data_IF_461822463199
#
_entry.id   IF_461822463199
#
_cell.length_a   1.000
_cell.length_b   1.000
_cell.length_c   1.000
_cell.angle_alpha   90.00
_cell.angle_beta   90.00
_cell.angle_gamma   90.00
#
_symmetry.space_group_name_H-M   'P 1'
#
loop_
_entity.id
_entity.type
_entity.pdbx_description
1 polymer ?
#
# COMPACT_ATOMS: atom_id res chain seq x y z
N UNK A 1 -36.87 1.38 23.30
CA UNK A 1 -35.94 1.03 22.13
C UNK A 1 -36.75 0.85 21.07
N UNK A 2 -36.62 1.31 20.19
CA UNK A 2 -37.04 1.37 19.38
C UNK A 2 -36.23 0.58 18.11
N UNK A 3 -36.95 -0.76 17.46
CA UNK A 3 -35.90 -1.92 16.85
C UNK A 3 -35.86 -1.22 15.11
N UNK A 4 -36.21 0.05 14.85
CA UNK A 4 -36.09 0.41 13.85
C UNK A 4 -34.36 1.63 13.70
N UNK A 5 -34.37 1.77 14.90
CA UNK A 5 -33.44 2.83 15.19
C UNK A 5 -31.86 1.55 15.38
N UNK A 6 -32.26 0.83 15.79
CA UNK A 6 -30.62 0.14 15.57
C UNK A 6 -30.53 -0.61 14.46
N UNK A 7 -31.63 -0.99 13.79
CA UNK A 7 -31.08 -1.06 11.85
C UNK A 7 -30.32 -0.11 11.54
N UNK A 8 -30.97 1.45 11.82
CA UNK A 8 -30.29 2.38 11.01
C UNK A 8 -28.55 2.40 11.90
N UNK A 9 -28.67 2.31 12.54
CA UNK A 9 -27.31 2.72 13.34
C UNK A 9 -26.26 1.41 12.76
N UNK A 10 -26.81 0.43 12.76
CA UNK A 10 -25.79 -0.75 12.29
C UNK A 10 -25.60 -0.63 10.55
N UNK A 11 -26.39 -0.10 10.28
CA UNK A 11 -25.81 0.18 8.69
C UNK A 11 -25.14 1.26 8.65
N UNK A 12 -25.56 2.75 9.20
CA UNK A 12 -24.68 3.96 9.27
C UNK A 12 -22.81 3.46 10.28
N UNK A 13 -22.74 2.34 11.20
CA UNK A 13 -21.73 1.99 11.15
C UNK A 13 -21.10 1.05 10.53
N UNK A 14 -21.36 0.31 9.35
CA UNK A 14 -21.12 -0.93 8.26
C UNK A 14 -20.13 0.24 7.36
N UNK A 15 -21.16 1.40 7.05
CA UNK A 15 -21.11 1.89 6.18
C UNK A 15 -19.57 3.24 6.29
N UNK A 16 -19.45 3.56 7.54
CA UNK A 16 -18.45 4.18 7.92
C UNK A 16 -16.82 3.24 7.92
N UNK A 17 -17.31 2.33 8.35
CA UNK A 17 -16.21 1.02 8.64
C UNK A 17 -15.36 1.08 6.69
N UNK A 18 -16.88 1.19 6.49
CA UNK A 18 -16.86 0.75 4.25
C UNK A 18 -15.70 2.01 3.81
N UNK A 19 -16.50 3.34 4.08
CA UNK A 19 -15.65 4.39 3.57
C UNK A 19 -13.99 4.90 4.03
N UNK A 20 -14.30 4.17 5.54
CA UNK A 20 -12.96 4.31 6.17
C UNK A 20 -11.74 3.58 5.51
N UNK A 21 -12.21 2.28 5.03
CA UNK A 21 -11.21 1.27 4.48
C UNK A 21 -11.04 1.93 3.05
N UNK A 22 -12.03 2.09 2.58
CA UNK A 22 -11.85 3.12 0.95
C UNK A 22 -11.24 4.44 1.31
N UNK A 23 -11.53 5.12 1.96
CA UNK A 23 -10.04 6.45 2.23
C UNK A 23 -8.78 5.64 2.29
N UNK A 24 -8.46 5.22 3.59
CA UNK A 24 -7.47 4.10 3.89
C UNK A 24 -6.44 3.77 1.90
N UNK A 25 -7.55 3.15 1.60
CA UNK A 25 -6.87 2.31 0.31
C UNK A 25 -6.50 3.47 -0.58
N UNK A 26 -7.49 4.81 -0.73
CA UNK A 26 -7.63 5.88 -1.22
C UNK A 26 -6.10 7.12 -1.34
N UNK A 27 -5.54 6.65 -0.10
CA UNK A 27 -4.96 7.89 0.31
C UNK A 27 -3.52 8.20 -0.41
N UNK A 28 -2.74 7.01 -1.22
CA UNK A 28 -1.78 7.62 -1.88
C UNK A 28 -2.07 6.64 -3.45
N UNK A 29 -3.17 7.68 -4.32
CA UNK A 29 -2.83 7.79 -5.31
C UNK A 29 -2.02 8.04 -6.52
N UNK A 30 -1.37 9.24 -5.86
CA UNK A 30 -0.08 9.72 -6.45
C UNK A 30 1.51 9.59 -5.95
N UNK A 31 2.02 8.79 -7.15
CA UNK A 31 3.34 8.31 -7.40
C UNK A 31 4.43 9.67 -6.55
N UNK A 32 4.40 10.39 -6.75
CA UNK A 32 5.08 11.80 -6.19
C UNK A 32 4.72 11.58 -4.34
N UNK A 33 3.64 11.50 -3.97
CA UNK A 33 3.07 11.82 -2.81
C UNK A 33 3.46 10.66 -1.94
N UNK A 34 3.54 9.42 -2.21
CA UNK A 34 3.78 8.39 -1.97
C UNK A 34 5.13 8.08 -1.91
N UNK A 35 6.15 8.31 -3.04
CA UNK A 35 7.54 8.42 -3.00
C UNK A 35 8.08 9.25 -1.69
N UNK A 36 7.78 10.16 -1.57
CA UNK A 36 8.25 11.39 -1.09
C UNK A 36 7.91 11.15 0.75
N UNK A 37 6.75 10.33 1.17
CA UNK A 37 6.28 9.75 2.39
C UNK A 37 7.46 8.71 2.88
N UNK A 38 7.77 7.74 1.71
CA UNK A 38 8.21 6.40 1.96
C UNK A 38 9.62 7.07 2.14
N UNK A 39 10.22 8.36 1.44
CA UNK A 39 11.83 8.37 1.59
C UNK A 39 11.69 8.98 3.04
N UNK A 40 11.43 10.23 3.38
CA UNK A 40 11.48 10.73 4.89
C UNK A 40 11.10 9.17 5.97
N UNK A 41 10.31 8.48 5.67
CA UNK A 41 10.36 7.16 6.82
C UNK A 41 11.32 6.76 6.77
N UNK A 42 11.93 6.60 5.66
CA UNK A 42 13.46 5.25 5.92
C UNK A 42 14.69 6.41 6.26
N UNK A 43 14.39 7.54 5.95
CA UNK A 43 15.47 8.58 6.44
C UNK A 43 15.28 8.70 7.79
N UNK A 44 14.05 8.78 8.18
CA UNK A 44 13.57 8.35 10.26
C UNK A 44 14.15 7.12 10.33
N UNK A 45 14.41 6.31 9.82
CA UNK A 45 14.58 4.39 10.27
C UNK A 45 12.95 3.96 10.36
N UNK A 46 12.56 4.91 9.65
CA UNK A 46 10.98 4.16 10.30
C UNK A 46 10.83 2.93 9.19
N UNK A 47 11.46 2.10 8.73
CA UNK A 47 11.06 1.59 7.62
C UNK A 47 10.08 0.60 7.74
N UNK A 48 9.51 0.19 8.79
CA UNK A 48 8.13 -0.62 8.97
C UNK A 48 6.91 0.33 8.51
N UNK A 49 6.74 1.51 8.97
CA UNK A 49 6.00 2.34 8.58
C UNK A 49 5.72 2.79 6.92
N UNK A 50 7.02 3.21 6.57
CA UNK A 50 7.37 2.95 4.94
C UNK A 50 6.76 1.65 4.13
N UNK A 51 7.26 0.52 4.69
CA UNK A 51 6.39 -0.60 4.15
C UNK A 51 4.90 -0.78 4.17
N UNK A 52 4.40 -0.44 5.42
CA UNK A 52 2.87 -0.23 5.59
C UNK A 52 2.45 0.97 4.37
N UNK A 53 3.36 1.54 3.98
CA UNK A 53 2.94 2.36 3.10
C UNK A 53 2.53 1.66 1.70
N UNK A 54 3.80 1.13 1.07
CA UNK A 54 4.30 0.37 0.03
C UNK A 54 2.96 -0.40 -0.14
N UNK A 55 3.04 -1.50 1.17
CA UNK A 55 1.74 -2.50 1.46
C UNK A 55 0.37 -1.80 1.04
N UNK A 56 -0.14 -0.71 0.93
CA UNK A 56 -1.32 -0.14 0.36
C UNK A 56 -1.12 0.81 -0.64
N UNK A 57 -0.30 0.85 -1.79
CA UNK A 57 -0.34 0.98 -2.91
C UNK A 57 -0.91 0.38 -4.23
N UNK A 58 -1.72 1.04 -4.92
CA UNK A 58 -2.27 0.08 -5.93
C UNK A 58 -1.21 -0.03 -7.07
N UNK A 59 -1.08 -1.18 -8.02
CA UNK A 59 -0.21 -1.69 -9.25
C UNK A 59 0.42 -0.40 -9.84
N UNK A 60 0.02 0.57 -10.29
CA UNK A 60 0.98 1.99 -11.04
C UNK A 60 1.38 2.19 -10.46
N UNK A 61 0.79 3.08 -9.52
CA UNK A 61 1.77 3.69 -8.39
C UNK A 61 2.78 2.86 -7.63
N UNK A 62 2.34 1.46 -7.03
CA UNK A 62 4.01 1.23 -6.63
C UNK A 62 4.91 0.90 -7.72
N UNK A 63 4.50 0.26 -8.98
CA UNK A 63 5.58 0.46 -10.16
C UNK A 63 6.29 1.84 -9.87
N UNK A 64 5.50 2.80 -10.28
CA UNK A 64 6.24 4.36 -10.16
C UNK A 64 7.21 4.29 -9.05
N UNK A 65 6.78 4.23 -7.87
CA UNK A 65 7.48 4.37 -6.57
C UNK A 65 8.55 3.48 -6.63
N UNK A 66 8.60 2.36 -7.08
CA UNK A 66 9.80 1.24 -6.95
C UNK A 66 10.78 1.59 -7.83
N UNK A 67 10.50 2.16 -9.00
CA UNK A 67 11.70 2.95 -10.02
C UNK A 67 12.45 3.72 -9.67
N UNK A 68 11.74 4.84 -8.85
CA UNK A 68 12.46 5.62 -8.04
C UNK A 68 13.12 5.22 -6.76
N UNK A 69 12.91 4.54 -6.37
CA UNK A 69 13.40 4.52 -4.90
C UNK A 69 15.10 4.11 -4.82
N UNK A 70 15.67 4.49 -4.00
CA UNK A 70 16.98 4.71 -3.70
C UNK A 70 17.31 3.24 -3.28
N UNK A 71 17.24 1.77 -3.95
CA UNK A 71 18.37 0.48 -3.57
C UNK A 71 18.80 0.12 -3.06
N UNK A 72 20.11 1.12 -3.36
CA UNK A 72 21.60 1.15 -2.53
C UNK A 72 21.74 1.43 -1.44
N UNK A 73 21.02 2.70 -0.89
CA UNK A 73 20.44 2.84 0.33
C UNK A 73 20.18 1.99 1.47
N UNK A 74 18.95 1.65 0.92
CA UNK A 74 18.32 0.63 1.44
C UNK A 74 18.67 -0.89 1.85
N UNK A 75 19.65 -1.14 0.83
CA UNK A 75 20.60 -2.45 1.31
C UNK A 75 21.73 -2.06 2.00
N UNK A 76 22.30 -0.92 2.11
CA UNK A 76 23.47 -0.30 3.32
C UNK A 76 22.71 -0.27 4.58
N UNK A 77 21.22 0.43 4.53
CA UNK A 77 20.50 0.05 6.11
C UNK A 77 20.28 -1.38 6.31
N UNK A 78 20.66 -2.23 5.98
CA UNK A 78 20.29 -3.72 6.38
C UNK A 78 21.09 -3.71 7.79
N UNK A 79 20.46 -4.48 8.82
CA UNK A 79 19.09 -5.30 8.75
C UNK A 79 17.80 -4.75 8.76
N UNK A 80 17.92 -3.47 9.40
CA UNK A 80 16.62 -2.50 9.60
C UNK A 80 15.91 -2.55 8.45
N UNK A 81 15.92 -2.39 7.28
CA UNK A 81 15.33 -2.23 6.06
C UNK A 81 14.24 -3.07 5.38
N UNK A 82 15.16 -4.88 6.14
CA UNK A 82 14.70 -5.96 5.50
C UNK A 82 13.35 -6.21 5.24
N UNK A 83 12.57 -5.40 6.22
CA UNK A 83 11.00 -5.66 6.01
C UNK A 83 10.44 -4.94 4.72
N UNK A 84 10.91 -3.50 4.74
CA UNK A 84 10.66 -2.42 3.28
C UNK A 84 10.88 -3.39 2.42
N UNK A 85 11.88 -3.66 1.97
CA UNK A 85 12.65 -4.38 1.29
C UNK A 85 11.61 -5.70 0.48
N UNK A 86 11.76 -6.50 1.88
CA UNK A 86 10.79 -7.67 1.47
C UNK A 86 9.33 -7.35 0.90
N UNK A 87 8.93 -6.33 1.79
CA UNK A 87 7.01 -5.88 1.38
C UNK A 87 7.12 -5.35 -0.22
N UNK A 88 8.38 -4.43 -0.83
CA UNK A 88 8.05 -4.44 -1.84
C UNK A 88 8.04 -5.48 -2.74
N UNK A 89 9.34 -5.97 -3.17
CA UNK A 89 9.54 -7.69 -3.76
C UNK A 89 7.96 -8.19 -3.25
N UNK A 90 7.86 -9.02 -2.90
CA UNK A 90 6.44 -9.55 -2.84
C UNK A 90 5.14 -9.11 -3.17
N UNK A 91 5.01 -7.57 -3.05
CA UNK A 91 3.88 -6.59 -4.07
C UNK A 91 4.66 -7.17 -5.30
N UNK A 92 5.75 -6.54 -5.68
CA UNK A 92 5.92 -6.77 -6.97
C UNK A 92 5.72 -7.32 -7.97
N UNK A 93 6.42 -8.81 -7.61
CA UNK A 93 6.07 -10.22 -7.34
C UNK A 93 4.46 -10.40 -7.94
N UNK A 94 3.39 -10.40 -6.93
CA UNK A 94 2.25 -10.27 -7.10
C UNK A 94 1.90 -9.85 -8.13
N UNK A 95 2.11 -8.47 -8.24
CA UNK A 95 1.31 -7.98 -9.42
C UNK A 95 1.63 -8.44 -10.69
N UNK A 96 3.05 -8.82 -10.50
CA UNK A 96 3.84 -9.21 -12.42
C UNK A 96 2.77 -10.49 -12.56
N UNK A 97 3.12 -11.78 -11.53
CA UNK A 97 1.99 -12.69 -11.68
C UNK A 97 0.65 -12.35 -11.78
N UNK A 98 -0.32 -11.53 -11.74
CA UNK A 98 -1.64 -11.33 -11.89
C UNK A 98 -1.72 -10.93 -13.32
N UNK A 99 -0.08 -10.10 -14.05
CA UNK A 99 -0.06 -9.67 -15.26
C UNK A 99 0.30 -10.54 -16.18
N UNK A 100 0.76 -12.03 -15.83
CA UNK A 100 1.29 -12.72 -17.09
C UNK A 100 -0.36 -13.62 -16.71
N UNK A 101 -1.09 -13.92 -15.99
CA UNK A 101 -2.55 -14.40 -16.16
C UNK A 101 -3.29 -14.22 -16.53
N UNK A 102 -3.23 -13.03 -16.53
CA UNK A 102 -4.14 -11.93 -17.19
C UNK A 102 -4.18 -11.87 -18.78
N UNK A 103 -2.51 -12.17 -19.08
CA UNK A 103 -2.21 -12.26 -20.70
C UNK A 103 -2.39 -13.63 -21.39
N UNK A 104 -2.54 -14.58 -20.50
CA UNK A 104 -2.76 -15.74 -20.62
C UNK A 104 -4.55 -16.45 -21.11
N UNK A 105 -5.15 -15.39 -20.21
CA UNK A 105 -6.84 -15.63 -20.31
C UNK A 105 -7.90 -14.71 -21.43
N UNK A 106 -6.70 -14.06 -21.92
CA UNK A 106 -6.74 -13.03 -23.15
C UNK A 106 -6.17 -13.47 -24.12
N UNK A 107 -6.06 -14.80 -24.60
CA UNK A 107 -5.42 -15.67 -25.86
C UNK A 107 -6.67 -17.35 -25.69
#
# INVERSE_FOLDING_TARGET
MDPRSTGNIMNENRERIRRERDREKNTYTSPRLALRRVLLLAEGRQFREAAAILGRLGPGVLQSVATELPMDLLVEALPHSSHLIETLLNRLLTIRGWMEIASLLHH
#
